data_IF_393844157508
#
_entry.id   IF_393844157508
#
_cell.length_a   1.000
_cell.length_b   1.000
_cell.length_c   1.000
_cell.angle_alpha   90.00
_cell.angle_beta   90.00
_cell.angle_gamma   90.00
#
_symmetry.space_group_name_H-M   'P 1'
#
loop_
_entity.id
_entity.type
_entity.pdbx_description
1 polymer ?
#
# COMPACT_ATOMS: atom_id res chain seq x y z
N UNK A 1 -29.46 -10.47 17.27
CA UNK A 1 -28.84 -10.75 16.55
C UNK A 1 -29.37 -10.21 15.72
N UNK A 2 -28.76 -9.07 14.40
CA UNK A 2 -29.20 -8.16 13.36
C UNK A 2 -28.13 -8.56 11.69
N UNK A 3 -28.21 -9.22 11.03
CA UNK A 3 -27.64 -9.34 9.64
C UNK A 3 -28.26 -7.74 8.32
N UNK A 4 -27.65 -7.12 7.94
CA UNK A 4 -27.56 -7.00 6.74
C UNK A 4 -26.62 -7.38 5.20
N UNK A 5 -27.00 -7.67 4.53
CA UNK A 5 -26.38 -7.79 3.70
C UNK A 5 -26.60 -6.87 2.04
N UNK A 6 -27.12 -5.70 2.57
CA UNK A 6 -26.91 -4.82 1.63
C UNK A 6 -26.70 -3.07 1.56
N UNK A 7 -26.75 -2.93 3.17
CA UNK A 7 -26.21 -1.71 3.70
C UNK A 7 -25.49 -1.79 5.30
N UNK A 8 -25.08 -0.69 5.73
CA UNK A 8 -25.07 -0.61 7.10
C UNK A 8 -26.09 0.85 7.48
N UNK A 9 -27.18 0.34 8.22
CA UNK A 9 -28.42 1.52 8.48
C UNK A 9 -27.90 2.77 8.75
N UNK A 10 -28.90 3.68 8.62
CA UNK A 10 -28.24 5.06 9.10
C UNK A 10 -28.68 5.41 10.36
N UNK A 11 -29.64 5.00 11.01
CA UNK A 11 -29.57 4.77 12.21
C UNK A 11 -29.39 3.21 13.28
N UNK A 12 -27.89 3.36 13.46
CA UNK A 12 -27.16 2.43 13.84
C UNK A 12 -28.08 2.03 15.41
N UNK A 13 -27.65 3.35 16.05
CA UNK A 13 -28.36 3.31 17.77
C UNK A 13 -29.52 2.76 18.08
N UNK A 14 -30.63 3.16 17.31
CA UNK A 14 -32.04 2.78 17.10
C UNK A 14 -31.96 1.56 16.99
N UNK A 15 -30.90 0.97 16.00
CA UNK A 15 -31.49 -0.50 16.18
C UNK A 15 -30.56 -0.99 16.94
N UNK A 16 -29.40 -0.46 17.81
CA UNK A 16 -28.89 -1.48 18.98
C UNK A 16 -29.92 -1.71 20.08
N UNK A 17 -30.34 -0.13 20.01
CA UNK A 17 -31.34 0.02 21.78
C UNK A 17 -32.52 -1.08 21.07
N UNK A 18 -33.12 -1.40 20.30
CA UNK A 18 -34.68 -1.97 19.97
C UNK A 18 -33.87 -3.53 20.29
N UNK A 19 -32.75 -3.72 19.56
CA UNK A 19 -32.20 -5.16 20.15
C UNK A 19 -31.72 -5.35 21.55
N UNK A 20 -31.34 -4.61 22.37
CA UNK A 20 -31.27 -4.32 23.61
C UNK A 20 -32.21 -4.91 24.51
N UNK A 21 -33.54 -4.01 24.06
CA UNK A 21 -34.98 -4.08 24.65
C UNK A 21 -35.42 -5.39 24.61
N UNK A 22 -34.89 -6.17 23.81
CA UNK A 22 -34.98 -8.16 23.96
C UNK A 22 -34.60 -8.87 25.07
N UNK A 23 -33.49 -7.87 25.52
CA UNK A 23 -33.18 -9.03 26.95
C UNK A 23 -32.30 -9.57 26.52
N UNK A 24 -31.06 -9.30 25.82
CA UNK A 24 -30.29 -9.39 25.16
C UNK A 24 -28.78 -9.24 26.29
N UNK A 25 -28.16 -10.54 26.63
CA UNK A 25 -26.57 -10.34 26.92
C UNK A 25 -25.37 -9.81 26.14
N UNK A 26 -26.03 -9.89 24.65
CA UNK A 26 -25.09 -9.16 24.10
C UNK A 26 -25.84 -9.33 22.52
N UNK A 27 -25.72 -7.97 22.64
CA UNK A 27 -26.32 -7.61 21.01
C UNK A 27 -24.83 -7.71 19.50
N UNK A 28 -25.86 -8.23 18.88
CA UNK A 28 -24.78 -8.61 17.49
C UNK A 28 -24.97 -7.54 16.64
N UNK A 29 -24.51 -6.88 15.69
CA UNK A 29 -24.70 -6.25 14.92
C UNK A 29 -24.10 -6.36 13.00
N UNK A 30 -24.46 -7.06 12.30
CA UNK A 30 -23.07 -7.18 11.21
C UNK A 30 -23.96 -6.74 9.89
N UNK A 31 -23.43 -5.61 8.89
CA UNK A 31 -23.99 -5.33 8.00
C UNK A 31 -22.90 -5.10 7.13
N UNK A 32 -23.46 -4.84 5.97
CA UNK A 32 -22.57 -4.65 4.55
C UNK A 32 -21.73 -3.22 4.28
N UNK A 33 -20.68 -3.12 4.82
CA UNK A 33 -19.92 -1.47 4.40
C UNK A 33 -20.51 -1.08 2.87
N UNK A 34 -20.88 0.08 2.53
CA UNK A 34 -20.58 0.60 1.16
C UNK A 34 -19.67 2.29 1.33
N UNK A 35 -19.35 2.22 2.38
CA UNK A 35 -18.65 3.84 2.82
C UNK A 35 -17.40 3.37 3.29
N UNK A 36 -16.40 3.96 3.24
CA UNK A 36 -15.37 3.91 4.47
C UNK A 36 -15.36 3.93 6.05
N UNK A 37 -16.29 5.11 5.77
CA UNK A 37 -17.33 5.93 7.31
C UNK A 37 -17.82 4.86 8.12
N UNK A 38 -18.57 3.37 7.20
CA UNK A 38 -19.13 2.59 8.17
C UNK A 38 -18.88 2.15 9.09
N UNK A 39 -17.07 1.51 8.84
CA UNK A 39 -16.48 0.90 9.46
C UNK A 39 -16.26 2.37 11.02
N UNK A 40 -16.22 3.35 10.74
CA UNK A 40 -15.99 4.21 12.38
C UNK A 40 -17.47 4.57 12.99
N UNK A 41 -18.57 4.42 12.33
CA UNK A 41 -19.82 4.49 12.54
C UNK A 41 -20.20 3.42 13.36
N UNK A 42 -19.81 2.09 12.97
CA UNK A 42 -20.22 0.50 13.50
C UNK A 42 -19.14 0.89 14.51
N UNK A 43 -17.47 0.88 14.60
CA UNK A 43 -16.87 0.69 15.98
C UNK A 43 -17.37 1.74 16.97
N UNK A 44 -17.62 3.02 16.84
CA UNK A 44 -18.14 3.99 17.56
C UNK A 44 -19.42 3.65 18.31
N UNK A 45 -19.97 2.91 17.63
CA UNK A 45 -21.64 1.91 18.47
C UNK A 45 -21.02 0.83 19.35
N UNK A 46 -20.07 0.55 18.91
CA UNK A 46 -19.49 -0.65 19.53
C UNK A 46 -19.05 -0.18 21.19
N UNK A 47 -18.11 0.90 21.17
CA UNK A 47 -17.61 1.40 22.27
C UNK A 47 -18.47 2.28 23.04
N UNK A 48 -19.94 2.63 22.84
CA UNK A 48 -20.68 3.69 23.33
C UNK A 48 -21.65 2.37 23.67
N UNK A 49 -21.84 1.27 23.26
CA UNK A 49 -23.09 0.34 23.62
C UNK A 49 -23.37 -0.06 24.55
N UNK A 50 -24.42 -0.73 25.50
CA UNK A 50 -24.86 -1.36 27.07
C UNK A 50 -25.91 -1.93 26.17
N UNK A 51 -26.49 -2.87 26.02
CA UNK A 51 -25.15 -4.50 26.45
C UNK A 51 -24.26 -4.25 25.60
N UNK A 52 -23.33 -5.20 25.74
CA UNK A 52 -21.63 -5.42 24.93
C UNK A 52 -21.96 -5.67 23.82
N UNK A 53 -21.48 -5.04 22.73
CA UNK A 53 -22.18 -5.17 21.55
C UNK A 53 -20.84 -6.00 20.66
N UNK A 54 -21.20 -6.99 19.69
CA UNK A 54 -20.40 -7.05 18.51
C UNK A 54 -21.08 -6.54 17.46
N UNK A 55 -20.32 -5.50 16.88
CA UNK A 55 -20.48 -5.08 15.78
C UNK A 55 -19.43 -5.06 14.95
N UNK A 56 -19.27 -5.54 13.52
CA UNK A 56 -19.03 -5.49 12.19
C UNK A 56 -19.43 -5.06 11.15
N UNK A 57 -18.52 -4.73 10.17
CA UNK A 57 -19.02 -4.51 8.80
C UNK A 57 -18.62 -5.62 7.88
N UNK A 58 -19.30 -5.92 7.05
CA UNK A 58 -19.31 -6.88 5.96
C UNK A 58 -18.39 -6.64 4.63
N UNK A 59 -17.51 -6.96 3.86
CA UNK A 59 -17.06 -6.62 2.65
C UNK A 59 -15.71 -6.27 2.71
N UNK A 60 -14.85 -6.14 1.73
CA UNK A 60 -13.70 -5.63 1.70
C UNK A 60 -13.45 -4.13 2.20
N UNK A 61 -14.28 -3.61 2.16
CA UNK A 61 -14.64 -2.29 2.75
C UNK A 61 -14.77 -2.02 4.65
N UNK A 62 -15.23 -3.13 4.64
CA UNK A 62 -15.55 -4.02 6.27
C UNK A 62 -14.14 -4.23 7.12
N UNK A 63 -13.66 -4.71 6.40
CA UNK A 63 -11.91 -5.09 6.81
C UNK A 63 -11.99 -4.59 8.21
N UNK A 64 -11.35 -3.04 8.49
CA UNK A 64 -11.11 -2.50 9.72
C UNK A 64 -11.99 -2.63 11.14
N UNK A 65 -13.15 -2.40 10.71
CA UNK A 65 -14.22 -3.22 12.09
C UNK A 65 -14.04 -4.60 12.64
N UNK A 66 -13.58 -5.43 11.75
CA UNK A 66 -13.18 -6.90 12.20
C UNK A 66 -11.81 -6.95 13.02
N UNK A 67 -11.17 -6.43 12.84
CA UNK A 67 -9.67 -6.14 13.44
C UNK A 67 -9.68 -5.55 14.33
N UNK A 68 -10.26 -4.50 14.41
CA UNK A 68 -10.17 -3.14 15.44
C UNK A 68 -11.62 -3.29 16.52
N UNK A 69 -12.47 -4.08 16.04
CA UNK A 69 -13.74 -4.14 17.28
C UNK A 69 -12.87 -4.77 18.36
N UNK A 70 -12.01 -5.30 19.35
CA UNK A 70 -11.86 -5.66 20.57
C UNK A 70 -10.80 -4.19 21.18
N UNK A 71 -10.67 -3.37 20.22
CA UNK A 71 -9.78 -2.04 20.49
C UNK A 71 -11.07 -1.21 21.09
N UNK A 72 -12.33 -1.15 20.22
CA UNK A 72 -13.49 -0.39 20.28
C UNK A 72 -14.34 -0.99 21.67
N UNK A 73 -14.11 -2.22 22.54
CA UNK A 73 -14.77 -2.97 22.82
C UNK A 73 -15.75 -3.82 22.79
N UNK A 74 -15.70 -4.57 21.73
CA UNK A 74 -16.23 -5.94 20.98
C UNK A 74 -15.67 -7.05 22.58
N UNK A 75 -17.31 -7.35 22.80
CA UNK A 75 -17.27 -8.60 23.35
C UNK A 75 -16.13 -9.69 23.25
N UNK A 76 -16.60 -10.07 21.70
CA UNK A 76 -15.77 -10.69 20.79
C UNK A 76 -16.25 -10.47 19.04
N UNK A 77 -15.11 -11.36 18.53
CA UNK A 77 -15.13 -11.45 17.07
C UNK A 77 -15.58 -12.79 15.91
N UNK A 78 -15.76 -13.06 15.12
CA UNK A 78 -16.10 -13.90 14.14
C UNK A 78 -15.03 -14.10 12.90
N UNK A 79 -14.02 -15.08 13.15
CA UNK A 79 -13.36 -15.16 12.14
C UNK A 79 -13.44 -17.18 11.82
N UNK A 80 -13.71 -17.56 10.25
CA UNK A 80 -13.80 -18.90 10.10
C UNK A 80 -12.45 -19.66 10.51
N UNK A 81 -12.45 -20.82 10.86
CA UNK A 81 -11.79 -21.94 11.12
C UNK A 81 -10.61 -21.78 10.00
N UNK A 82 -11.58 -22.73 8.96
CA UNK A 82 -11.22 -22.99 7.48
C UNK A 82 -11.14 -21.90 6.56
N UNK A 83 -9.92 -21.50 6.12
CA UNK A 83 -10.13 -20.36 4.82
C UNK A 83 -11.32 -20.53 3.36
N UNK A 84 -11.41 -21.75 3.65
CA UNK A 84 -11.96 -22.05 2.53
C UNK A 84 -13.67 -22.10 2.83
N UNK A 85 -14.05 -22.24 3.78
CA UNK A 85 -15.46 -21.96 4.32
C UNK A 85 -15.13 -20.62 4.98
N UNK A 86 -15.50 -19.94 4.25
CA UNK A 86 -16.19 -18.20 4.52
C UNK A 86 -17.49 -18.26 4.62
N UNK A 87 -17.90 -17.50 5.72
CA UNK A 87 -19.77 -17.79 5.64
C UNK A 87 -20.46 -16.34 5.39
N UNK A 88 -19.48 -15.19 5.37
CA UNK A 88 -19.69 -14.02 5.38
C UNK A 88 -18.97 -13.16 4.69
N UNK A 89 -19.16 -12.32 3.46
CA UNK A 89 -18.07 -11.65 2.58
C UNK A 89 -16.96 -10.59 3.81
N UNK A 90 -16.32 -10.54 3.44
CA UNK A 90 -14.81 -10.21 3.74
C UNK A 90 -14.31 -10.72 5.23
N UNK A 91 -14.62 -12.05 6.01
CA UNK A 91 -14.23 -12.75 6.88
C UNK A 91 -12.56 -12.85 6.78
N UNK A 92 -11.72 -12.70 7.79
CA UNK A 92 -10.80 -12.54 7.86
C UNK A 92 -10.50 -14.09 8.30
N UNK A 93 -10.01 -15.11 7.91
CA UNK A 93 -9.53 -16.18 8.55
C UNK A 93 -8.48 -16.02 10.21
N UNK A 94 -9.25 -17.18 10.93
CA UNK A 94 -9.03 -16.93 12.45
C UNK A 94 -6.88 -16.99 12.63
N UNK A 95 -6.44 -17.88 11.49
CA UNK A 95 -5.10 -17.96 11.73
C UNK A 95 -4.62 -16.25 11.53
N UNK A 96 -4.79 -15.92 9.96
CA UNK A 96 -4.83 -14.64 9.84
C UNK A 96 -4.76 -13.58 10.93
N UNK A 97 -5.96 -13.79 11.22
CA UNK A 97 -6.16 -12.94 12.34
C UNK A 97 -5.37 -13.13 13.91
N UNK A 98 -4.96 -13.93 14.18
CA UNK A 98 -4.42 -14.07 15.15
C UNK A 98 -2.64 -13.73 14.89
N UNK A 99 -2.17 -14.31 13.96
CA UNK A 99 -0.79 -14.32 13.83
C UNK A 99 -0.22 -13.23 12.93
N UNK A 100 -1.13 -12.22 12.12
CA UNK A 100 -0.94 -11.29 11.02
C UNK A 100 -1.06 -10.29 11.81
N UNK A 101 -2.70 -10.12 12.57
CA UNK A 101 -2.82 -8.86 12.90
C UNK A 101 -2.77 -8.65 14.53
N UNK A 102 -2.66 -10.23 15.02
CA UNK A 102 -2.10 -10.50 16.22
C UNK A 102 -3.23 -9.91 17.56
N UNK A 103 -4.66 -10.01 17.00
CA UNK A 103 -6.02 -10.04 17.41
C UNK A 103 -5.57 -9.77 18.93
N UNK A 104 -5.48 -11.10 19.51
CA UNK A 104 -5.04 -10.85 21.20
C UNK A 104 -4.58 -9.95 21.39
N UNK A 105 -3.94 -9.18 21.29
CA UNK A 105 -2.75 -8.60 21.75
C UNK A 105 -3.12 -6.96 21.31
N UNK A 106 -4.05 -6.85 20.50
CA UNK A 106 -4.52 -5.49 20.59
C UNK A 106 -5.66 -4.72 21.21
N UNK A 107 -4.67 -3.34 22.02
CA UNK A 107 -5.66 -3.05 23.19
C UNK A 107 -6.24 -1.57 23.01
N UNK A 108 -6.98 -1.01 24.01
CA UNK A 108 -7.37 0.63 23.20
C UNK A 108 -6.15 1.67 22.97
N UNK A 109 -4.93 1.23 23.43
CA UNK A 109 -3.31 1.98 23.09
C UNK A 109 -3.04 1.59 21.54
N UNK A 110 -3.24 0.51 21.60
CA UNK A 110 -3.10 0.06 19.87
C UNK A 110 -2.70 1.01 18.78
N UNK A 111 -1.57 1.23 18.40
CA UNK A 111 -1.72 2.56 17.57
C UNK A 111 -1.75 1.93 16.13
N UNK A 112 -3.12 2.98 15.49
CA UNK A 112 -3.59 1.56 13.82
C UNK A 112 -2.67 2.70 12.86
N UNK A 113 -2.09 2.20 12.16
CA UNK A 113 -1.85 2.52 10.63
C UNK A 113 -2.62 1.55 10.00
N UNK A 114 -1.83 1.64 8.38
CA UNK A 114 -2.55 1.18 7.18
C UNK A 114 -2.23 1.47 5.87
N UNK A 115 -2.84 0.86 5.03
CA UNK A 115 -2.77 1.57 3.64
C UNK A 115 -3.98 1.68 2.92
N UNK A 116 -3.89 2.92 2.63
CA UNK A 116 -5.55 3.28 1.71
C UNK A 116 -5.29 3.18 -0.03
N UNK A 117 -6.48 2.29 -0.56
CA UNK A 117 -5.79 1.86 -2.17
C UNK A 117 -7.00 1.61 -2.74
N UNK A 118 -7.48 1.60 -3.81
CA UNK A 118 -8.34 0.99 -4.51
C UNK A 118 -7.89 0.45 -6.20
N UNK A 119 -8.08 -1.16 -6.01
CA UNK A 119 -7.55 -1.91 -5.40
C UNK A 119 -7.31 -1.94 -4.05
N UNK A 120 -7.56 -2.37 -2.62
CA UNK A 120 -6.40 -2.95 -1.78
C UNK A 120 -6.30 -4.35 -1.13
N UNK A 121 -7.37 -5.37 -1.67
CA UNK A 121 -6.77 -6.95 -0.81
C UNK A 121 -5.43 -7.38 -1.87
N UNK A 122 -5.13 -7.28 -2.63
CA UNK A 122 -3.34 -7.20 -2.94
C UNK A 122 -2.27 -6.61 -2.42
N UNK A 123 -2.55 -6.15 -1.91
CA UNK A 123 -1.54 -5.27 -0.92
C UNK A 123 -0.96 -5.99 0.36
N UNK A 124 0.78 -5.95 0.14
CA UNK A 124 1.37 -6.71 1.28
C UNK A 124 1.87 -5.84 1.94
N UNK A 125 1.80 -4.43 2.28
CA UNK A 125 2.18 -3.49 3.56
C UNK A 125 1.61 -3.91 4.33
N UNK A 126 0.50 -4.67 4.58
CA UNK A 126 0.03 -5.10 6.43
C UNK A 126 1.05 -6.48 6.68
N UNK A 127 1.49 -7.34 5.80
CA UNK A 127 2.17 -8.78 6.09
C UNK A 127 3.24 -7.93 6.76
N UNK A 128 3.80 -6.88 5.81
CA UNK A 128 5.27 -6.42 5.98
C UNK A 128 4.88 -5.19 7.37
N UNK A 129 4.82 -4.75 7.60
CA UNK A 129 4.75 -3.46 8.57
C UNK A 129 4.43 -4.29 10.14
N UNK A 130 3.05 -5.26 10.17
CA UNK A 130 2.85 -5.83 10.91
C UNK A 130 3.86 -6.59 11.70
N UNK A 131 4.68 -7.33 10.75
CA UNK A 131 5.89 -8.35 11.18
C UNK A 131 7.49 -7.40 11.66
N UNK A 132 6.97 -6.17 10.62
CA UNK A 132 8.15 -5.09 11.42
C UNK A 132 8.01 -4.67 12.66
N UNK A 133 6.50 -4.32 12.98
CA UNK A 133 6.42 -3.99 14.33
C UNK A 133 6.08 -4.99 15.56
N UNK A 134 5.61 -6.37 15.28
CA UNK A 134 6.25 -7.57 16.15
C UNK A 134 8.00 -7.75 16.48
N UNK A 135 8.20 -7.48 15.38
CA UNK A 135 10.01 -7.77 15.73
C UNK A 135 10.62 -6.63 15.94
N UNK A 136 10.18 -5.51 16.22
CA UNK A 136 10.55 -4.15 17.23
C UNK A 136 9.82 -4.35 18.16
N UNK A 137 9.03 -4.93 18.97
CA UNK A 137 8.19 -4.73 20.38
C UNK A 137 7.23 -3.83 19.63
N UNK A 138 6.97 -3.13 18.90
CA UNK A 138 5.56 -1.94 18.86
C UNK A 138 4.06 -2.21 19.26
N UNK A 139 3.73 -1.65 20.02
CA UNK A 139 2.38 -2.16 20.12
C UNK A 139 1.45 -1.47 18.77
N UNK A 140 1.22 -2.04 17.85
CA UNK A 140 0.51 -1.37 16.88
C UNK A 140 0.30 -2.30 15.80
N UNK A 141 -0.97 -1.84 14.75
CA UNK A 141 -1.45 -2.65 14.30
C UNK A 141 -1.74 -1.97 12.83
N UNK A 142 -1.23 -2.59 11.63
CA UNK A 142 -1.53 -2.51 10.49
C UNK A 142 -2.39 -2.81 9.29
N UNK A 143 -2.98 -2.35 8.69
CA UNK A 143 -4.76 -2.40 8.37
C UNK A 143 -4.39 -2.07 6.49
N UNK A 144 -5.37 -2.89 5.96
CA UNK A 144 -6.08 -2.41 4.47
C UNK A 144 -6.97 -1.37 4.73
N UNK A 145 -7.12 -0.85 4.09
CA UNK A 145 -8.50 0.52 4.09
C UNK A 145 -8.52 0.30 2.34
N UNK A 146 -9.86 -0.38 1.82
CA UNK A 146 -10.55 -0.17 0.92
C UNK A 146 -11.52 1.41 0.60
N UNK A 147 -10.82 2.21 0.06
CA UNK A 147 -11.11 3.55 -0.29
C UNK A 147 -11.21 3.82 -1.49
N UNK A 148 -12.61 3.55 -2.19
CA UNK A 148 -12.76 4.08 -3.68
C UNK A 148 -12.26 6.01 -4.14
N UNK A 149 -12.00 5.34 -5.62
CA UNK A 149 -12.01 7.18 -5.99
C UNK A 149 -13.17 7.78 -5.69
N UNK A 150 -12.70 9.09 -4.91
CA UNK A 150 -13.93 10.13 -4.36
C UNK A 150 -14.16 10.12 -2.90
N UNK A 151 -13.58 9.30 -2.43
CA UNK A 151 -14.10 8.68 -1.09
C UNK A 151 -12.84 9.18 -0.34
N UNK A 152 -11.94 9.68 -0.96
CA UNK A 152 -10.52 10.04 -0.05
C UNK A 152 -10.97 10.95 1.12
N UNK A 153 -11.42 12.41 0.69
CA UNK A 153 -11.46 13.37 1.48
C UNK A 153 -12.49 12.93 2.66
N UNK A 154 -13.23 11.86 2.65
CA UNK A 154 -14.48 11.77 3.52
C UNK A 154 -14.15 10.88 4.60
N UNK A 155 -12.52 10.20 4.45
CA UNK A 155 -12.01 9.62 5.04
C UNK A 155 -10.92 10.16 6.04
N UNK A 156 -10.14 11.16 4.82
CA UNK A 156 -9.43 11.78 5.96
C UNK A 156 -9.48 13.07 6.66
N UNK A 157 -11.22 13.62 6.46
CA UNK A 157 -11.91 14.24 7.29
C UNK A 157 -12.24 14.00 8.82
N UNK A 158 -13.06 12.22 8.68
CA UNK A 158 -13.09 11.75 10.08
C UNK A 158 -12.05 11.36 10.47
N UNK A 159 -10.43 11.57 9.93
CA UNK A 159 -9.21 10.59 10.69
C UNK A 159 -8.80 11.17 12.36
N UNK A 160 -9.53 12.30 12.62
CA UNK A 160 -9.68 12.66 13.77
C UNK A 160 -10.17 11.61 15.04
N UNK A 161 -10.87 11.00 14.51
CA UNK A 161 -12.31 10.05 15.29
C UNK A 161 -11.74 8.76 15.26
N UNK A 162 -10.79 8.19 14.28
CA UNK A 162 -9.95 7.30 14.24
C UNK A 162 -8.62 7.47 14.95
N UNK A 163 -8.03 5.78 15.65
CA UNK A 163 -7.02 5.98 16.43
C UNK A 163 -5.77 5.68 15.33
N UNK A 164 -5.84 6.58 14.23
CA UNK A 164 -4.84 6.40 13.49
C UNK A 164 -3.66 7.06 13.43
N UNK A 165 -2.55 6.59 13.57
CA UNK A 165 -1.28 7.32 13.28
C UNK A 165 -0.02 7.72 12.28
N UNK A 166 -0.73 6.57 11.06
CA UNK A 166 -0.31 6.77 9.97
C UNK A 166 -0.71 5.91 8.99
N UNK A 167 -0.50 6.19 7.84
CA UNK A 167 -1.15 5.70 6.39
C UNK A 167 -0.33 5.65 5.39
N UNK A 168 0.10 4.56 4.69
CA UNK A 168 0.43 3.97 3.24
C UNK A 168 -0.30 4.73 2.24
N UNK A 169 -0.08 5.34 1.20
CA UNK A 169 -1.40 6.03 0.54
C UNK A 169 -0.66 5.31 -0.92
N UNK A 170 -1.57 4.35 -1.79
CA UNK A 170 -1.31 3.95 -3.42
C UNK A 170 -2.44 4.34 -4.20
N UNK A 171 -2.41 3.50 -5.17
CA UNK A 171 -3.18 3.82 -6.09
C UNK A 171 -4.64 4.05 -5.86
N UNK A 172 -5.55 4.68 -6.17
CA UNK A 172 -5.47 5.92 -6.76
C UNK A 172 -4.87 7.42 -6.33
N UNK A 173 -4.96 7.58 -5.04
CA UNK A 173 -4.50 8.35 -4.14
C UNK A 173 -3.80 9.08 -4.22
N UNK A 174 -2.21 8.66 -4.37
CA UNK A 174 -0.66 9.69 -4.33
C UNK A 174 -1.32 10.97 -4.64
N UNK A 175 -1.81 10.98 -5.42
CA UNK A 175 -1.30 12.59 -5.92
C UNK A 175 -2.43 13.17 -5.58
N UNK A 176 -3.62 13.29 -5.13
CA UNK A 176 -4.71 13.61 -4.37
C UNK A 176 -4.47 13.57 -2.67
N UNK A 177 -3.87 12.82 -2.41
CA UNK A 177 -3.94 13.04 -1.03
C UNK A 177 -3.11 14.56 -0.13
N UNK A 178 -2.24 14.68 -1.68
CA UNK A 178 -1.27 16.56 -1.22
C UNK A 178 -2.08 17.06 -0.93
N UNK A 179 -3.66 17.75 -1.27
CA UNK A 179 -4.15 18.91 -1.23
C UNK A 179 -5.10 18.53 0.27
N UNK A 180 -4.83 17.41 0.71
CA UNK A 180 -5.24 17.56 2.16
C UNK A 180 -4.50 17.65 3.45
N UNK A 181 -3.00 17.69 3.08
CA UNK A 181 -2.07 17.89 4.02
C UNK A 181 -1.90 19.21 4.87
N UNK A 182 -1.83 18.42 5.84
CA UNK A 182 -1.42 20.13 6.73
C UNK A 182 0.17 20.72 6.53
N UNK A 183 1.09 20.21 6.73
CA UNK A 183 2.22 20.04 5.85
C UNK A 183 2.68 19.44 4.84
N UNK A 184 3.99 19.37 4.44
CA UNK A 184 4.36 18.36 3.35
C UNK A 184 5.75 18.13 4.00
N UNK A 185 6.44 17.21 3.80
CA UNK A 185 7.57 16.59 3.56
C UNK A 185 8.78 17.27 2.37
N UNK A 186 9.97 17.41 2.67
CA UNK A 186 10.85 17.06 1.55
C UNK A 186 10.38 16.79 -0.38
N UNK A 187 10.14 17.32 -1.00
CA UNK A 187 10.37 16.96 -2.02
C UNK A 187 8.58 16.67 -2.77
N UNK A 188 7.57 16.61 -1.92
CA UNK A 188 6.65 16.51 -2.20
C UNK A 188 5.79 17.09 -3.17
N UNK A 189 5.81 18.46 -2.47
CA UNK A 189 4.92 19.83 -3.67
C UNK A 189 5.79 19.67 -4.83
N UNK A 190 7.22 19.23 -5.13
CA UNK A 190 7.99 19.35 -6.63
C UNK A 190 7.35 18.22 -7.06
N UNK A 191 6.97 17.29 -6.52
CA UNK A 191 6.88 15.59 -7.14
C UNK A 191 5.02 15.79 -7.37
N UNK A 192 4.72 16.42 -6.53
CA UNK A 192 2.66 16.64 -6.51
C UNK A 192 2.45 15.39 -6.08
N UNK A 193 3.23 14.39 -5.35
CA UNK A 193 2.35 12.60 -5.05
C UNK A 193 3.19 12.78 -3.89
N UNK A 194 2.14 11.66 -2.79
CA UNK A 194 2.87 11.30 -1.75
C UNK A 194 2.59 10.01 -1.65
N UNK A 195 3.08 9.10 -0.85
CA UNK A 195 2.79 7.83 -0.60
C UNK A 195 2.77 7.65 0.89
N UNK A 196 2.60 8.36 1.82
CA UNK A 196 2.82 8.18 3.51
C UNK A 196 2.17 9.53 3.99
N UNK A 197 1.40 9.25 4.83
CA UNK A 197 0.39 10.03 5.79
C UNK A 197 1.29 9.66 6.99
N UNK A 198 1.43 10.80 8.12
CA UNK A 198 2.05 10.33 9.92
C UNK A 198 1.08 11.81 10.32
N UNK A 199 -0.20 10.96 11.20
CA UNK A 199 -0.46 12.13 12.17
C UNK A 199 -0.14 12.51 13.18
N UNK A 200 0.23 13.50 13.59
CA UNK A 200 0.67 14.48 15.02
C UNK A 200 -0.19 13.70 15.87
N UNK A 201 0.12 13.10 16.86
CA UNK A 201 -0.41 12.72 18.17
C UNK A 201 -1.59 13.76 19.10
N UNK A 202 -0.80 15.00 18.61
CA UNK A 202 -1.54 16.19 19.68
C UNK A 202 -2.81 16.94 19.17
N UNK A 203 -1.89 17.25 18.14
CA UNK A 203 -3.07 18.02 17.16
C UNK A 203 -3.60 17.68 16.43
N UNK A 204 -3.32 16.15 15.71
CA UNK A 204 -3.84 15.08 14.45
C UNK A 204 -3.85 15.95 13.54
N UNK A 205 -2.59 16.99 13.11
CA UNK A 205 -1.98 17.43 11.68
C UNK A 205 -1.52 16.29 11.01
N UNK A 206 -1.51 16.64 9.61
CA UNK A 206 -1.57 15.66 8.51
C UNK A 206 -0.45 16.06 8.01
N UNK A 207 0.60 15.09 8.16
CA UNK A 207 1.75 16.07 7.05
C UNK A 207 2.49 14.30 6.55
N UNK A 208 2.31 14.66 5.13
CA UNK A 208 2.76 13.95 3.88
C UNK A 208 3.93 13.62 3.24
N UNK A 209 4.33 12.76 2.83
CA UNK A 209 5.87 12.28 2.59
C UNK A 209 5.99 11.36 1.29
N UNK A 210 6.67 11.63 0.70
CA UNK A 210 7.06 10.69 -0.20
C UNK A 210 8.29 9.57 -0.22
N UNK A 211 8.42 8.61 0.30
CA UNK A 211 9.18 7.68 0.58
C UNK A 211 9.63 6.49 -1.29
N UNK A 212 9.21 6.97 -1.76
CA UNK A 212 9.09 5.81 -3.45
C UNK A 212 10.88 6.64 -4.02
N UNK A 213 10.49 7.74 -3.88
CA UNK A 213 11.67 8.54 -4.69
C UNK A 213 13.44 8.09 -4.18
N UNK A 214 13.24 8.12 -2.49
CA UNK A 214 14.59 7.86 -2.20
C UNK A 214 15.12 5.98 -2.66
N UNK A 215 13.55 5.40 -2.23
CA UNK A 215 13.54 3.97 -2.32
C UNK A 215 14.27 3.32 -3.43
N UNK A 216 13.58 4.12 -4.98
CA UNK A 216 13.91 3.94 -6.14
C UNK A 216 15.27 4.16 -6.70
N UNK A 217 15.75 4.92 -5.96
CA UNK A 217 16.87 5.78 -6.33
C UNK A 217 17.72 4.72 -5.69
N UNK A 218 17.77 4.73 -4.67
CA UNK A 218 18.68 3.17 -3.73
C UNK A 218 18.53 2.10 -3.92
N UNK A 219 17.54 1.41 -4.62
CA UNK A 219 17.33 0.13 -5.73
C UNK A 219 18.61 -0.10 -6.47
N UNK A 220 18.21 1.09 -7.46
CA UNK A 220 19.35 1.22 -8.92
C UNK A 220 20.80 1.74 -7.94
N UNK A 221 20.98 1.71 -7.23
CA UNK A 221 21.99 2.24 -6.95
C UNK A 221 22.77 0.84 -6.10
N UNK A 222 22.06 0.28 -5.56
CA UNK A 222 22.62 -0.81 -4.58
C UNK A 222 22.93 -2.26 -5.95
N UNK A 223 21.81 -2.12 -6.67
CA UNK A 223 22.19 -2.99 -8.08
C UNK A 223 23.55 -2.71 -9.02
N UNK A 224 23.46 -1.79 -9.05
CA UNK A 224 25.04 -1.22 -9.41
C UNK A 224 25.95 -1.24 -9.23
N UNK A 225 26.27 -1.05 -7.39
CA UNK A 225 27.00 -1.41 -6.93
C UNK A 225 27.42 -3.03 -6.60
N UNK A 226 26.62 -3.56 -6.58
CA UNK A 226 26.83 -4.87 -6.16
C UNK A 226 28.24 -5.45 -7.33
N UNK A 227 28.15 -4.93 -8.80
CA UNK A 227 29.04 -5.38 -9.24
C UNK A 227 30.24 -4.61 -9.94
N UNK A 228 30.86 -4.24 -9.01
CA UNK A 228 32.29 -3.52 -9.24
C UNK A 228 32.11 -2.88 -10.34
N UNK A 229 31.60 -1.91 -10.31
CA UNK A 229 32.18 -0.59 -11.64
C UNK A 229 32.09 0.41 -11.29
N UNK A 230 33.40 0.75 -11.00
CA UNK A 230 33.72 2.21 -10.05
C UNK A 230 33.09 3.26 -10.92
N UNK A 231 31.92 3.66 -10.81
CA UNK A 231 31.13 5.03 -10.98
C UNK A 231 31.16 5.67 -9.88
N UNK A 232 31.92 7.08 -9.69
CA UNK A 232 31.83 7.65 -8.16
C UNK A 232 30.51 8.61 -8.66
N UNK A 233 29.90 8.52 -7.35
CA UNK A 233 28.76 9.01 -6.76
C UNK A 233 27.53 9.25 -7.63
N UNK A 234 27.13 9.23 -8.53
CA UNK A 234 26.11 8.86 -9.90
C UNK A 234 25.93 7.75 -10.20
N UNK A 235 24.49 7.62 -10.57
CA UNK A 235 24.18 6.34 -11.01
C UNK A 235 24.81 5.71 -12.06
N UNK A 236 25.73 6.27 -12.89
CA UNK A 236 26.26 6.20 -13.94
C UNK A 236 25.22 5.93 -15.57
N UNK A 237 23.79 6.10 -15.23
CA UNK A 237 23.09 5.88 -16.22
C UNK A 237 23.07 7.51 -16.74
N UNK A 238 23.17 7.15 -18.24
CA UNK A 238 22.69 8.72 -18.94
C UNK A 238 21.22 8.64 -19.33
N UNK A 239 20.34 7.61 -19.64
CA UNK A 239 19.33 7.66 -20.41
C UNK A 239 18.49 7.01 -19.84
N UNK A 240 17.12 7.24 -19.49
CA UNK A 240 16.13 5.87 -19.00
C UNK A 240 14.60 6.15 -19.70
N UNK A 241 14.27 5.16 -19.90
CA UNK A 241 12.65 4.98 -20.31
C UNK A 241 11.79 4.75 -18.93
N UNK A 242 10.50 5.50 -18.28
CA UNK A 242 9.84 5.29 -17.91
C UNK A 242 8.53 4.97 -18.82
N UNK A 243 7.88 3.49 -18.09
CA UNK A 243 6.66 3.32 -18.91
C UNK A 243 5.55 3.15 -18.15
N UNK A 244 4.96 4.10 -17.82
CA UNK A 244 4.38 4.73 -17.41
C UNK A 244 3.98 6.36 -16.80
N UNK A 245 2.42 6.75 -16.10
CA UNK A 245 2.86 8.29 -16.12
C UNK A 245 2.12 8.25 -14.53
N UNK A 246 2.33 7.31 -13.30
CA UNK A 246 0.85 7.53 -12.45
C UNK A 246 2.54 8.13 -11.18
N UNK A 247 1.81 8.10 -9.82
CA UNK A 247 2.40 8.36 -8.93
C UNK A 247 3.97 7.36 -8.33
N UNK A 248 4.02 6.41 -8.62
CA UNK A 248 5.17 5.90 -8.76
C UNK A 248 6.07 6.25 -9.87
N UNK A 249 6.04 5.84 -11.32
CA UNK A 249 6.21 7.01 -12.17
C UNK A 249 6.76 8.60 -12.07
N UNK A 250 5.97 9.23 -10.86
CA UNK A 250 6.34 10.19 -10.96
C UNK A 250 7.29 10.57 -9.49
N UNK A 251 7.76 9.86 -9.11
CA UNK A 251 8.77 9.54 -7.74
C UNK A 251 9.79 9.02 -8.58
N UNK A 252 9.90 7.70 -9.39
CA UNK A 252 11.26 7.58 -9.90
C UNK A 252 12.11 8.49 -10.96
N UNK A 253 10.98 9.19 -11.58
CA UNK A 253 11.42 10.38 -12.72
C UNK A 253 11.84 11.39 -12.07
N UNK A 254 11.91 12.15 -11.12
CA UNK A 254 12.22 13.18 -10.41
C UNK A 254 13.43 12.93 -9.59
N UNK A 255 13.43 11.23 -9.10
CA UNK A 255 14.68 10.96 -8.55
C UNK A 255 15.64 10.62 -9.33
N UNK A 256 15.24 9.97 -10.42
CA UNK A 256 16.78 9.92 -11.14
C UNK A 256 16.72 10.94 -12.17
N UNK A 257 15.67 11.89 -12.48
CA UNK A 257 16.55 13.46 -13.02
C UNK A 257 17.17 14.38 -11.79
N UNK A 258 16.76 14.02 -11.16
CA UNK A 258 18.10 14.73 -9.24
C UNK A 258 19.47 14.24 -9.69
N UNK A 259 19.11 12.84 -10.06
CA UNK A 259 21.19 12.21 -10.24
C UNK A 259 20.99 12.07 -11.78
N UNK A 260 20.51 13.40 -12.59
CA UNK A 260 21.26 13.88 -13.64
C UNK A 260 20.97 13.30 -15.02
N UNK A 261 19.88 12.10 -14.68
CA UNK A 261 19.28 10.81 -16.02
C UNK A 261 18.75 11.88 -16.98
N UNK A 262 18.41 11.92 -18.20
CA UNK A 262 17.73 12.22 -19.36
C UNK A 262 16.68 11.14 -18.89
N UNK A 263 15.26 11.94 -18.76
CA UNK A 263 14.42 10.76 -18.46
C UNK A 263 13.41 11.03 -19.66
N UNK A 264 13.15 9.64 -20.47
CA UNK A 264 12.17 9.76 -21.55
C UNK A 264 10.78 8.78 -20.60
N UNK A 265 9.56 9.45 -21.26
CA UNK A 265 8.48 9.22 -20.75
C UNK A 265 7.55 8.45 -21.71
N UNK A 266 6.84 6.99 -21.52
CA UNK A 266 6.04 6.30 -22.11
C UNK A 266 4.69 6.15 -21.51
N UNK A 267 3.42 6.59 -21.54
CA UNK A 267 2.25 5.70 -21.24
C UNK A 267 1.31 5.73 -22.60
N UNK A 268 0.35 4.84 -21.58
CA UNK A 268 -1.12 4.79 -23.24
C UNK A 268 -1.84 6.12 -22.59
N UNK A 269 -1.83 7.33 -21.72
CA UNK A 269 -2.65 8.73 -21.77
C UNK A 269 -1.66 9.38 -22.08
N UNK A 270 -1.26 10.37 -23.26
CA UNK A 270 -0.38 11.17 -23.85
C UNK A 270 -0.21 12.14 -23.25
N UNK A 271 -1.24 12.84 -22.34
CA UNK A 271 -1.43 14.09 -21.59
C UNK A 271 -0.68 13.62 -20.42
N UNK A 272 -1.38 12.99 -19.28
CA UNK A 272 -0.09 12.56 -18.12
C UNK A 272 1.05 12.00 -18.91
N UNK A 273 1.93 11.73 -19.93
CA UNK A 273 3.65 11.96 -20.47
C UNK A 273 3.30 13.25 -20.31
N UNK A 274 3.15 13.63 -21.18
CA UNK A 274 3.31 15.57 -21.20
C UNK A 274 3.51 15.95 -19.87
N UNK A 275 2.54 15.72 -18.72
CA UNK A 275 2.45 16.72 -17.62
C UNK A 275 4.03 15.78 -17.13
N UNK A 276 4.05 14.60 -17.32
CA UNK A 276 5.37 14.34 -16.31
C UNK A 276 6.27 14.69 -17.05
N UNK A 277 6.46 14.52 -18.12
CA UNK A 277 8.06 15.00 -18.63
C UNK A 277 7.99 16.82 -18.54
N UNK A 278 7.20 17.14 -18.13
CA UNK A 278 7.42 18.95 -17.93
C UNK A 278 7.85 18.57 -16.67
N UNK A 279 7.44 18.32 -15.82
CA UNK A 279 7.70 18.24 -14.21
C UNK A 279 9.22 17.77 -14.27
N UNK A 280 9.76 17.24 -14.82
CA UNK A 280 11.29 16.46 -14.82
C UNK A 280 11.88 16.87 -15.82
N UNK A 281 11.53 18.25 -16.78
CA UNK A 281 12.20 18.27 -17.84
C UNK A 281 12.77 17.55 -18.64
N UNK A 282 11.63 16.14 -18.93
CA UNK A 282 12.20 15.21 -19.46
C UNK A 282 11.90 14.98 -21.19
N UNK A 283 11.77 14.30 -22.14
CA UNK A 283 11.03 13.73 -23.30
C UNK A 283 9.56 12.75 -23.19
N UNK A 284 9.52 13.13 -24.04
CA UNK A 284 7.43 12.06 -24.43
C UNK A 284 8.06 11.02 -25.72
N UNK A 285 7.82 9.66 -25.19
CA UNK A 285 7.52 8.98 -26.85
C UNK A 285 6.04 8.10 -26.80
N UNK A 286 5.83 8.16 -27.76
CA UNK A 286 4.38 7.33 -28.19
C UNK A 286 4.22 5.69 -27.48
N UNK A 287 3.46 5.36 -27.14
CA UNK A 287 3.78 3.75 -26.63
C UNK A 287 4.55 2.77 -27.49
N UNK A 288 3.79 3.18 -28.62
CA UNK A 288 3.84 2.62 -29.99
C UNK A 288 5.04 2.65 -30.04
N UNK A 289 6.20 3.85 -30.04
CA UNK A 289 7.07 4.36 -30.10
C UNK A 289 8.29 3.88 -28.99
N UNK A 290 8.19 3.54 -28.41
CA UNK A 290 8.76 3.03 -26.61
C UNK A 290 10.06 2.32 -27.03
N UNK A 291 10.13 1.09 -27.94
CA UNK A 291 11.34 0.74 -28.47
C UNK A 291 12.41 0.95 -29.69
N UNK A 292 12.27 2.46 -29.93
CA UNK A 292 12.76 3.32 -30.82
C UNK A 292 14.41 3.61 -30.63
N UNK A 293 14.29 4.01 -29.04
CA UNK A 293 15.52 4.68 -28.84
C UNK A 293 16.48 4.08 -27.99
N UNK A 294 18.00 3.35 -27.64
CA UNK A 294 18.69 2.56 -27.10
C UNK A 294 18.24 3.63 -25.80
N UNK A 295 17.94 2.74 -24.39
CA UNK A 295 18.13 3.43 -23.11
C UNK A 295 19.20 2.78 -22.46
N UNK A 296 19.48 3.08 -21.51
CA UNK A 296 20.37 3.02 -20.37
C UNK A 296 19.68 1.62 -19.19
N UNK A 297 18.84 2.19 -19.23
CA UNK A 297 17.34 2.02 -17.90
C UNK A 297 16.27 1.83 -18.70
N UNK A 298 15.41 0.93 -18.36
CA UNK A 298 14.12 0.74 -18.22
C UNK A 298 13.55 0.73 -17.56
N UNK A 299 12.65 1.36 -16.96
CA UNK A 299 11.56 1.03 -15.80
C UNK A 299 9.90 1.07 -16.24
N UNK A 300 9.41 -0.32 -15.37
CA UNK A 300 8.09 -0.67 -15.74
C UNK A 300 7.21 0.30 -14.66
N UNK A 301 7.04 1.28 -14.45
CA UNK A 301 6.10 1.46 -13.71
C UNK A 301 4.71 1.67 -13.77
N UNK A 302 4.15 0.72 -14.58
CA UNK A 302 2.71 0.03 -14.67
C UNK A 302 2.51 -1.28 -14.13
N UNK A 303 1.20 -1.29 -13.93
CA UNK A 303 0.66 -2.76 -13.24
C UNK A 303 0.93 -3.87 -14.63
N UNK A 304 1.45 -3.57 -15.56
CA UNK A 304 1.70 -4.99 -16.61
C UNK A 304 2.55 -5.67 -16.33
N UNK A 305 2.35 -7.00 -16.01
CA UNK A 305 3.28 -7.98 -15.50
C UNK A 305 2.45 -8.97 -13.96
N UNK A 306 1.50 -7.60 -13.63
CA UNK A 306 1.00 -7.56 -11.90
C UNK A 306 -0.03 -8.69 -12.37
N UNK A 307 -0.19 -10.08 -10.90
CA UNK A 307 -1.72 -10.77 -10.77
C UNK A 307 -2.90 -9.67 -11.41
N UNK A 308 -3.62 -10.30 -11.94
CA UNK A 308 -3.38 -11.78 -12.86
C UNK A 308 -2.90 -11.76 -13.94
N UNK A 309 -2.78 -11.09 -14.32
CA UNK A 309 -1.72 -10.61 -16.27
C UNK A 309 -0.45 -10.81 -15.84
N UNK A 310 -0.13 -12.15 -15.30
CA UNK A 310 1.77 -12.42 -14.75
C UNK A 310 2.79 -12.74 -16.50
N UNK A 311 1.43 -12.79 -17.58
CA UNK A 311 1.86 -13.02 -18.77
C UNK A 311 2.23 -12.04 -19.70
N UNK A 312 1.87 -10.42 -19.23
CA UNK A 312 2.37 -9.59 -20.04
C UNK A 312 3.14 -8.83 -19.56
N UNK A 313 4.31 -8.81 -20.69
CA UNK A 313 5.15 -7.71 -20.82
C UNK A 313 5.10 -5.97 -21.29
N UNK A 314 5.40 -4.87 -20.56
CA UNK A 314 5.45 -3.67 -21.36
C UNK A 314 6.35 -3.47 -22.28
N UNK A 315 7.67 -4.41 -22.10
CA UNK A 315 9.32 -3.89 -22.83
C UNK A 315 9.46 -5.81 -23.72
N UNK A 316 9.29 -5.45 -24.75
CA UNK A 316 9.40 -6.94 -25.34
C UNK A 316 11.48 -7.22 -25.59
N UNK A 317 11.76 -8.57 -25.09
CA UNK A 317 12.75 -9.53 -25.50
C UNK A 317 13.54 -9.04 -26.19
N UNK A 318 12.74 -8.97 -27.06
CA UNK A 318 14.19 -8.36 -28.83
C UNK A 318 14.74 -7.09 -28.82
N UNK A 319 13.97 -5.50 -28.15
CA UNK A 319 14.48 -4.94 -27.71
C UNK A 319 15.36 -4.75 -26.38
N UNK A 320 15.28 -5.79 -25.65
CA UNK A 320 16.73 -5.33 -24.55
C UNK A 320 17.79 -5.72 -24.92
N UNK A 321 18.92 -5.13 -24.34
CA UNK A 321 19.88 -5.39 -24.48
C UNK A 321 21.00 -5.85 -22.88
N UNK A 322 22.10 -6.52 -23.40
CA UNK A 322 23.31 -7.42 -21.93
C UNK A 322 23.54 -5.73 -21.12
N UNK A 323 23.69 -4.68 -21.88
CA UNK A 323 24.30 -3.36 -20.87
C UNK A 323 22.84 -2.04 -20.09
N UNK A 324 21.77 -3.20 -20.39
CA UNK A 324 20.62 -2.34 -19.69
C UNK A 324 20.38 -2.31 -18.55
N UNK A 325 19.43 -1.46 -17.60
CA UNK A 325 19.08 -1.54 -16.11
C UNK A 325 17.81 -2.06 -16.51
N UNK A 326 17.40 -2.89 -16.25
CA UNK A 326 15.86 -3.25 -16.25
C UNK A 326 15.18 -3.09 -14.65
N UNK A 327 14.41 -1.81 -14.55
CA UNK A 327 13.70 -1.64 -12.80
C UNK A 327 12.39 -2.20 -13.26
N UNK A 328 11.87 -3.28 -12.78
CA UNK A 328 10.13 -3.55 -12.90
C UNK A 328 9.70 -3.19 -11.41
N UNK A 329 8.72 -2.23 -11.22
CA UNK A 329 8.10 -1.79 -9.89
C UNK A 329 7.14 -3.06 -9.18
N UNK A 330 7.06 -3.55 -10.51
CA UNK A 330 6.03 -5.12 -9.75
C UNK A 330 6.72 -5.89 -8.93
N UNK A 331 5.86 -5.90 -7.62
CA UNK A 331 6.61 -6.97 -6.62
C UNK A 331 6.01 -8.19 -6.64
N UNK A 332 4.40 -8.38 -7.34
CA UNK A 332 3.75 -9.59 -7.08
C UNK A 332 3.02 -10.11 -8.41
N UNK A 333 3.76 -10.60 -9.35
CA UNK A 333 4.90 -11.91 -8.67
C UNK A 333 6.62 -11.03 -8.40
N UNK A 334 7.30 -11.41 -8.25
CA UNK A 334 8.54 -10.41 -8.01
C UNK A 334 9.56 -10.85 -9.30
N UNK A 335 9.39 -12.21 -9.80
CA UNK A 335 9.78 -12.32 -10.94
C UNK A 335 8.74 -12.60 -12.11
N UNK A 336 8.70 -11.31 -12.76
CA UNK A 336 7.65 -10.87 -13.70
C UNK A 336 7.97 -11.62 -15.20
N UNK A 337 7.42 -11.67 -16.23
CA UNK A 337 7.98 -11.33 -17.58
C UNK A 337 9.40 -10.88 -18.05
N UNK A 338 9.15 -9.35 -17.62
CA UNK A 338 9.96 -8.44 -17.77
C UNK A 338 11.51 -8.71 -17.29
N UNK A 339 11.20 -9.06 -15.91
CA UNK A 339 12.20 -9.86 -15.15
C UNK A 339 12.96 -10.58 -15.75
N UNK A 340 12.31 -12.01 -16.34
CA UNK A 340 12.46 -12.81 -16.89
C UNK A 340 13.53 -13.26 -18.39
N UNK A 341 13.00 -12.32 -19.07
CA UNK A 341 13.39 -11.91 -20.03
C UNK A 341 14.58 -11.18 -20.23
N UNK A 342 14.38 -10.21 -19.32
CA UNK A 342 16.01 -9.02 -18.67
C UNK A 342 16.76 -10.27 -18.45
N UNK A 343 16.86 -10.86 -17.53
CA UNK A 343 17.80 -12.01 -16.80
C UNK A 343 18.35 -12.97 -17.87
N UNK A 344 17.34 -13.56 -18.99
CA UNK A 344 17.77 -14.44 -20.22
C UNK A 344 19.07 -13.59 -21.12
N UNK A 345 18.31 -12.71 -21.21
CA UNK A 345 19.03 -11.43 -22.10
C UNK A 345 20.80 -11.08 -21.20
N UNK A 346 20.67 -11.07 -20.27
CA UNK A 346 21.91 -10.98 -19.44
C UNK A 346 21.80 -9.39 -18.80
N UNK A 347 20.41 -8.71 -19.03
CA UNK A 347 20.24 -7.40 -18.43
C UNK A 347 20.72 -7.34 -16.54
N UNK A 348 21.14 -5.89 -16.16
CA UNK A 348 20.90 -5.83 -15.08
C UNK A 348 19.17 -5.78 -14.44
N UNK A 349 18.99 -6.32 -13.45
CA UNK A 349 17.59 -6.32 -12.87
C UNK A 349 17.46 -5.88 -11.03
N UNK A 350 16.43 -4.69 -11.65
CA UNK A 350 16.29 -4.23 -10.08
C UNK A 350 14.33 -4.95 -9.89
N UNK A 351 14.52 -5.61 -8.75
CA UNK A 351 13.01 -5.90 -8.79
C UNK A 351 12.32 -4.81 -7.94
N UNK A 352 11.17 -5.30 -7.80
CA UNK A 352 9.60 -4.34 -7.40
C UNK A 352 9.89 -4.81 -5.89
N UNK A 353 10.53 -5.79 -5.54
CA UNK A 353 10.38 -6.40 -3.69
C UNK A 353 11.72 -5.40 -3.17
N UNK A 354 12.87 -4.97 -3.96
CA UNK A 354 13.70 -3.99 -3.49
C UNK A 354 13.19 -2.55 -2.79
N UNK A 355 12.54 -1.69 -3.98
CA UNK A 355 11.57 -0.86 -3.86
C UNK A 355 10.84 -0.62 -3.06
N UNK A 356 9.73 -2.02 -2.75
CA UNK A 356 8.71 -2.28 -2.07
C UNK A 356 9.71 -1.70 -0.64
N UNK A 357 10.51 -2.75 0.24
CA UNK A 357 10.96 -2.90 1.28
C UNK A 357 11.49 -1.88 2.07
N UNK A 358 12.38 -0.82 0.89
CA UNK A 358 12.58 0.32 0.94
C UNK A 358 12.10 1.48 1.82
N UNK A 359 11.29 1.91 0.55
CA UNK A 359 10.00 2.07 0.78
C UNK A 359 9.56 2.07 1.90
N UNK A 360 9.06 0.69 2.36
CA UNK A 360 8.29 0.36 3.71
C UNK A 360 9.05 0.97 4.75
N UNK A 361 10.38 0.15 4.80
CA UNK A 361 11.22 0.80 5.73
C UNK A 361 11.80 2.46 6.17
N UNK A 362 11.65 3.20 5.25
CA UNK A 362 11.57 4.20 5.13
C UNK A 362 10.40 4.89 5.94
N UNK A 363 8.47 4.17 5.66
CA UNK A 363 7.88 4.55 6.10
C UNK A 363 7.48 4.40 7.97
N UNK A 364 8.46 2.84 7.87
CA UNK A 364 8.45 2.73 9.31
C UNK A 364 9.49 3.54 10.36
N UNK A 365 10.08 4.22 9.37
CA UNK A 365 11.35 4.74 10.17
C UNK A 365 10.90 6.55 10.84
N UNK A 366 9.71 7.06 9.61
CA UNK A 366 8.95 8.27 9.68
C UNK A 366 7.87 8.72 10.90
N UNK A 367 7.55 7.12 11.71
CA UNK A 367 5.99 7.07 11.89
C UNK A 367 6.64 6.38 13.27
N UNK A 368 8.00 5.70 13.65
CA UNK A 368 8.16 4.98 14.84
C UNK A 368 9.70 5.60 15.55
N UNK A 369 10.31 6.47 14.26
CA UNK A 369 11.41 6.97 14.92
C UNK A 369 12.70 5.89 15.14
N UNK A 370 12.40 4.77 15.01
CA UNK A 370 13.25 3.97 15.50
C UNK A 370 13.93 3.13 13.62
N UNK A 371 15.13 2.78 13.90
CA UNK A 371 15.45 1.72 12.55
C UNK A 371 14.47 0.89 12.48
N UNK A 372 14.40 0.30 10.97
CA UNK A 372 13.21 -0.54 10.79
C UNK A 372 14.31 -1.76 10.74
N UNK A 373 13.47 -2.89 10.90
CA UNK A 373 13.89 -4.30 11.08
C UNK A 373 13.71 -4.79 9.49
N UNK A 374 14.46 -4.49 8.52
CA UNK A 374 15.05 -4.90 7.34
C UNK A 374 14.62 -5.83 6.82
N UNK A 375 15.23 -6.51 7.65
CA UNK A 375 15.42 -8.07 7.15
C UNK A 375 14.41 -9.16 7.49
N UNK A 376 13.55 -8.61 8.45
CA UNK A 376 12.31 -8.84 8.79
C UNK A 376 11.01 -9.23 7.68
N UNK A 377 11.13 -7.32 7.46
CA UNK A 377 10.34 -6.98 6.08
C UNK A 377 10.43 -7.89 5.03
N UNK A 378 11.91 -8.01 4.28
CA UNK A 378 12.27 -8.82 3.52
C UNK A 378 11.53 -10.40 3.29
N UNK A 379 11.71 -10.54 4.61
CA UNK A 379 11.67 -12.13 4.46
C UNK A 379 9.96 -12.31 4.59
N UNK A 380 9.35 -11.35 5.79
CA UNK A 380 7.82 -11.46 5.35
C UNK A 380 6.92 -11.49 3.76
N UNK A 381 7.80 -10.59 3.12
CA UNK A 381 7.47 -10.26 1.66
C UNK A 381 7.70 -11.50 0.73
N UNK A 382 9.16 -11.87 1.18
CA UNK A 382 9.17 -13.15 0.43
C UNK A 382 8.49 -14.32 0.90
N UNK A 383 8.08 -15.13 1.79
CA UNK A 383 7.19 -15.25 1.85
C UNK A 383 5.61 -15.20 1.72
N UNK A 384 5.22 -13.69 1.58
CA UNK A 384 3.90 -13.63 1.45
C UNK A 384 4.01 -14.17 -0.21
N UNK A 385 5.20 -13.93 -1.23
CA UNK A 385 5.07 -14.33 -2.80
C UNK A 385 5.74 -15.59 -3.24
N UNK A 386 6.00 -16.07 -1.61
CA UNK A 386 6.43 -17.59 -2.47
C UNK A 386 5.11 -18.43 -2.74
N UNK A 387 5.43 -19.19 -3.87
CA UNK A 387 4.78 -20.32 -4.54
C UNK A 387 4.36 -21.07 -3.84
N UNK A 388 5.65 -21.65 -3.37
CA UNK A 388 5.75 -22.49 -1.94
C UNK A 388 4.99 -22.33 -0.54
N UNK A 389 3.41 -22.90 -0.75
CA UNK A 389 2.71 -22.79 0.53
C UNK A 389 3.60 -23.70 1.53
N UNK A 390 4.68 -23.69 2.34
CA UNK A 390 5.26 -24.85 3.92
C UNK A 390 3.85 -24.58 4.04
N UNK A 391 3.29 -26.50 4.13
CA UNK A 391 1.87 -26.91 4.59
C UNK A 391 2.80 -26.95 6.16
N UNK A 392 2.65 -26.47 7.41
CA UNK A 392 3.20 -26.72 8.33
C UNK A 392 1.49 -27.29 8.92
#
# INVERSE_FOLDING_TARGET
>A
SFHDFKRTPDDLQGLHDYLADLDADVVKIATLANHPNDNLRMLELVRSSSPPTVGLCMGEIGTPSRVLAGQFGAAFTFAPFNPEKILAPGQIPWKQLCEMYRYDAITPSTKVYGVIADPVGHSLSPVVHNAACAAAGIDAVYLPFLVPKGHLGDVLKNSKRWPLAGLSVTIPHKENVVGFASSQGDLVEEIGAANTISFDDETRAMKVFNTDVTAAVAAIQASLAAQEVGFGGRLGLKTVLILGAGGAARAIAFGLRQQGVEVTIASRTVGRSQTLAELVNGKVVEWSGRHRLPYDCVVNATPIGMHPKVNETPFEAKHLRPYMVVFDTVYNPENTMLVKEAQDVGCKVVTGVEMFVRQAAEQFKIWHGQEPPEGVMRMALKQATSSVRIIE
#
